data_IF_296600673428
#
_entry.id   IF_296600673428
#
_cell.length_a   1.000
_cell.length_b   1.000
_cell.length_c   1.000
_cell.angle_alpha   90.00
_cell.angle_beta   90.00
_cell.angle_gamma   90.00
#
_symmetry.space_group_name_H-M   'P 1'
#
loop_
_entity.id
_entity.type
_entity.pdbx_description
1 polymer ?
#
# COMPACT_ATOMS: atom_id res chain seq x y z
N UNK A 1 9.83 -0.38 -23.80
CA UNK A 1 11.04 -1.28 -23.54
C UNK A 1 10.82 -2.82 -23.99
N UNK A 2 12.12 -2.97 -24.59
CA UNK A 2 12.02 -4.20 -25.41
C UNK A 2 12.35 -5.15 -24.41
N UNK A 3 11.16 -6.64 -24.61
CA UNK A 3 10.77 -7.50 -23.54
C UNK A 3 12.06 -8.44 -23.66
N UNK A 4 13.57 -8.32 -23.97
CA UNK A 4 14.50 -9.10 -23.86
C UNK A 4 15.26 -9.35 -22.65
N UNK A 5 14.72 -8.66 -21.16
CA UNK A 5 15.59 -8.45 -20.40
C UNK A 5 15.33 -9.96 -19.62
N UNK A 6 16.45 -10.73 -19.35
CA UNK A 6 16.38 -11.80 -18.51
C UNK A 6 15.86 -11.59 -17.13
N UNK A 7 14.93 -11.82 -16.70
CA UNK A 7 14.52 -11.56 -15.19
C UNK A 7 15.48 -12.05 -14.47
N UNK A 8 16.29 -11.36 -13.21
CA UNK A 8 17.36 -12.29 -12.12
C UNK A 8 15.89 -13.34 -11.94
N UNK A 9 16.71 -14.69 -11.81
CA UNK A 9 16.33 -15.96 -11.37
C UNK A 9 15.58 -15.80 -10.15
N UNK A 10 16.74 -14.81 -9.15
CA UNK A 10 15.39 -14.84 -7.18
C UNK A 10 14.67 -14.30 -7.56
N UNK A 11 13.92 -13.49 -8.60
CA UNK A 11 13.20 -12.75 -8.31
C UNK A 11 12.00 -13.75 -9.53
N UNK A 12 11.93 -14.40 -10.77
CA UNK A 12 11.35 -14.99 -11.53
C UNK A 12 10.87 -16.40 -10.41
N UNK A 13 11.57 -16.85 -9.43
CA UNK A 13 11.18 -17.73 -8.25
C UNK A 13 10.14 -17.56 -7.49
N UNK A 14 10.28 -16.08 -7.45
CA UNK A 14 9.61 -15.15 -6.13
C UNK A 14 8.44 -15.03 -6.54
N UNK A 15 8.40 -14.59 -7.81
CA UNK A 15 6.69 -13.83 -8.80
C UNK A 15 6.41 -15.36 -9.03
N UNK A 16 6.65 -16.26 -9.13
CA UNK A 16 5.96 -17.65 -9.31
C UNK A 16 5.15 -18.15 -8.46
N UNK A 17 6.14 -18.18 -7.02
CA UNK A 17 5.69 -18.86 -5.74
C UNK A 17 4.73 -18.29 -5.37
N UNK A 18 4.86 -16.54 -5.16
CA UNK A 18 4.10 -15.83 -4.77
C UNK A 18 2.56 -16.17 -5.56
N UNK A 19 2.40 -15.81 -6.70
CA UNK A 19 1.67 -16.22 -7.63
C UNK A 19 0.74 -17.37 -7.40
N UNK A 20 1.23 -18.77 -7.19
CA UNK A 20 0.57 -20.11 -7.10
C UNK A 20 0.49 -19.71 -5.39
N UNK A 21 0.76 -19.16 -5.08
CA UNK A 21 0.13 -18.99 -3.20
C UNK A 21 -1.23 -17.93 -3.65
N UNK A 22 -1.37 -17.63 -4.33
CA UNK A 22 -2.71 -16.01 -4.50
C UNK A 22 -2.07 -15.09 -4.21
N UNK A 23 -1.05 -15.20 -3.34
CA UNK A 23 -0.15 -13.95 -3.08
C UNK A 23 0.33 -12.50 -3.87
N UNK A 24 0.12 -11.59 -3.47
CA UNK A 24 0.90 -10.45 -4.47
C UNK A 24 2.87 -10.21 -4.16
N UNK A 25 2.92 -10.73 -4.94
CA UNK A 25 5.13 -10.53 -4.86
C UNK A 25 5.43 -8.91 -4.16
N UNK A 26 5.82 -8.92 -3.68
CA UNK A 26 6.71 -7.85 -3.37
C UNK A 26 7.19 -6.69 -4.23
N UNK A 27 8.22 -8.12 -5.34
CA UNK A 27 9.22 -7.41 -6.65
C UNK A 27 8.64 -8.04 -8.09
N UNK A 28 9.20 -7.53 -8.57
CA UNK A 28 9.40 -7.81 -9.93
C UNK A 28 7.99 -7.57 -10.52
N UNK A 29 6.92 -7.14 -9.56
CA UNK A 29 5.95 -7.02 -10.39
C UNK A 29 5.69 -5.61 -12.24
N UNK A 30 6.86 -5.42 -12.18
CA UNK A 30 6.74 -4.44 -14.10
C UNK A 30 6.88 -5.53 -15.04
N UNK A 31 7.54 -6.85 -14.73
CA UNK A 31 7.41 -8.24 -15.47
C UNK A 31 6.28 -9.00 -15.62
N UNK A 32 5.36 -8.80 -15.16
CA UNK A 32 4.17 -8.98 -15.44
C UNK A 32 2.96 -7.98 -15.48
N UNK A 33 3.17 -6.34 -15.05
CA UNK A 33 2.44 -5.98 -15.38
C UNK A 33 1.55 -6.09 -16.82
N UNK A 34 0.34 -5.88 -17.10
CA UNK A 34 -0.77 -5.49 -18.36
C UNK A 34 -1.78 -4.75 -17.39
N UNK A 35 -2.33 -4.41 -18.80
CA UNK A 35 -3.65 -3.44 -18.55
C UNK A 35 -3.66 -2.68 -17.58
N UNK A 36 -3.29 -1.68 -16.68
CA UNK A 36 -2.93 -1.02 -16.49
C UNK A 36 -2.41 0.31 -16.08
N UNK A 37 -2.07 0.43 -17.10
CA UNK A 37 -1.10 1.96 -17.87
C UNK A 37 -1.96 3.21 -17.31
N UNK A 38 -3.14 3.21 -17.75
CA UNK A 38 -3.71 4.27 -17.17
C UNK A 38 -3.97 4.87 -15.87
N UNK A 39 -4.48 3.61 -15.24
CA UNK A 39 -4.36 3.70 -13.61
C UNK A 39 -3.00 4.07 -12.90
N UNK A 40 -1.95 3.51 -13.46
CA UNK A 40 -0.40 3.44 -13.09
C UNK A 40 -0.22 5.37 -13.17
N UNK A 41 -0.59 5.16 -14.55
CA UNK A 41 -0.13 6.57 -15.03
C UNK A 41 -0.91 8.17 -14.46
N UNK A 42 -2.39 7.41 -14.12
CA UNK A 42 -2.54 8.94 -13.01
C UNK A 42 -2.30 8.80 -11.64
N UNK A 43 -2.11 7.51 -11.37
CA UNK A 43 -1.36 7.36 -9.71
C UNK A 43 0.00 8.37 -9.81
N UNK A 44 0.58 8.51 -10.81
CA UNK A 44 2.07 8.65 -10.98
C UNK A 44 2.23 9.86 -10.74
N UNK A 45 0.95 10.80 -11.81
CA UNK A 45 1.04 12.13 -11.96
C UNK A 45 0.75 12.39 -10.14
N UNK A 46 -0.05 11.78 -9.60
CA UNK A 46 -0.42 12.58 -7.85
C UNK A 46 1.07 12.64 -7.63
N UNK A 47 1.50 11.27 -7.62
CA UNK A 47 2.83 11.42 -6.86
C UNK A 47 3.75 12.57 -7.38
N UNK A 48 3.85 13.20 -9.03
CA UNK A 48 4.53 14.54 -9.49
C UNK A 48 3.50 15.57 -8.37
N UNK A 49 2.52 15.91 -8.26
CA UNK A 49 2.16 16.62 -7.54
C UNK A 49 2.97 16.89 -6.40
N UNK A 50 2.45 15.64 -5.25
CA UNK A 50 2.74 15.44 -3.83
C UNK A 50 4.34 15.67 -4.26
N UNK A 51 5.26 15.57 -4.85
CA UNK A 51 6.82 15.93 -4.66
C UNK A 51 6.80 17.36 -4.42
N UNK A 52 5.86 18.09 -5.04
CA UNK A 52 5.87 19.54 -5.45
C UNK A 52 5.36 20.21 -4.24
N UNK A 53 4.64 19.65 -2.92
CA UNK A 53 4.14 20.29 -2.09
C UNK A 53 2.81 19.96 -1.71
N UNK A 54 2.35 19.39 -3.03
CA UNK A 54 0.68 18.99 -3.30
C UNK A 54 0.28 17.82 -1.89
N UNK A 55 -0.76 17.39 -2.04
CA UNK A 55 -1.28 15.83 -1.33
C UNK A 55 -2.66 15.57 -2.59
N UNK A 56 -2.37 14.31 -2.09
CA UNK A 56 -3.60 13.55 -3.28
C UNK A 56 -4.28 12.57 -2.46
N UNK A 57 -5.58 12.40 -2.99
CA UNK A 57 -6.52 10.99 -2.01
C UNK A 57 -6.82 10.13 -2.92
N UNK A 58 -6.87 9.16 -2.85
CA UNK A 58 -7.90 7.96 -4.18
C UNK A 58 -8.12 6.73 -3.24
N UNK A 59 -9.17 6.30 -3.73
CA UNK A 59 -9.43 5.18 -3.82
C UNK A 59 -9.53 4.59 -4.81
N UNK A 60 -8.64 2.89 -4.81
CA UNK A 60 -8.73 1.94 -5.28
C UNK A 60 -9.99 0.68 -5.53
N UNK A 61 -10.94 0.66 -6.25
CA UNK A 61 -12.35 0.18 -6.16
C UNK A 61 -12.20 -0.92 -7.24
N UNK A 62 -12.35 -2.18 -6.67
CA UNK A 62 -12.23 -3.20 -7.15
C UNK A 62 -12.87 -4.65 -6.34
N UNK A 63 -13.72 -5.87 -7.64
CA UNK A 63 -13.97 -6.94 -6.59
C UNK A 63 -12.76 -7.40 -6.17
N UNK A 64 -13.13 -8.38 -5.58
CA UNK A 64 -11.82 -9.63 -5.24
C UNK A 64 -11.31 -10.23 -6.03
N UNK A 65 -9.95 -9.91 -6.30
CA UNK A 65 -8.87 -10.68 -7.51
C UNK A 65 -8.54 -9.68 -8.48
N UNK A 66 -9.27 -8.44 -8.86
CA UNK A 66 -9.42 -7.55 -9.42
C UNK A 66 -8.13 -6.94 -10.09
N UNK A 67 -6.89 -7.33 -8.87
CA UNK A 67 -5.69 -6.75 -8.99
C UNK A 67 -5.68 -5.53 -8.16
N UNK A 68 -6.76 -4.95 -7.27
CA UNK A 68 -6.39 -4.11 -6.16
C UNK A 68 -4.84 -3.66 -5.53
N UNK A 69 -4.51 -4.92 -5.01
CA UNK A 69 -2.95 -4.98 -4.15
C UNK A 69 -2.15 -4.83 -4.57
N UNK A 70 -2.49 -5.37 -6.23
CA UNK A 70 -1.24 -5.46 -7.20
C UNK A 70 -0.87 -4.06 -7.61
N UNK A 71 -2.17 -3.62 -7.73
CA UNK A 71 -1.90 -2.16 -8.35
C UNK A 71 -1.01 -1.08 -7.37
N UNK A 72 -1.80 -1.14 -6.06
CA UNK A 72 -1.06 -0.80 -4.95
C UNK A 72 0.16 -1.04 -4.35
N UNK A 73 0.29 -2.19 -4.76
CA UNK A 73 2.51 -2.52 -4.49
C UNK A 73 2.93 -2.37 -5.74
N UNK A 74 2.63 -2.24 -6.69
CA UNK A 74 3.27 -1.68 -8.54
C UNK A 74 3.16 0.17 -8.04
N UNK A 75 2.60 0.88 -7.40
CA UNK A 75 2.57 2.01 -7.14
C UNK A 75 3.59 2.24 -6.03
N UNK A 76 3.79 1.45 -4.71
CA UNK A 76 4.47 1.41 -3.38
C UNK A 76 5.83 1.47 -4.42
N UNK A 77 5.81 0.30 -4.71
CA UNK A 77 7.38 0.28 -5.76
C UNK A 77 8.00 1.33 -6.65
N UNK A 78 7.00 2.10 -7.45
CA UNK A 78 7.27 3.06 -8.24
C UNK A 78 7.66 4.57 -7.12
N UNK A 79 6.84 4.43 -6.24
CA UNK A 79 6.88 5.50 -5.23
C UNK A 79 8.20 5.68 -4.39
N UNK A 80 8.69 4.62 -4.22
CA UNK A 80 10.12 4.25 -3.39
C UNK A 80 11.30 4.39 -4.15
N UNK A 81 10.76 3.71 -5.59
CA UNK A 81 11.69 4.69 -6.52
C UNK A 81 12.04 5.68 -6.94
N UNK A 82 11.12 6.61 -6.79
CA UNK A 82 11.35 8.13 -6.65
C UNK A 82 11.36 9.11 -5.81
N UNK A 83 11.73 8.24 -4.54
CA UNK A 83 12.48 9.10 -3.52
C UNK A 83 11.34 9.22 -2.57
N UNK A 84 10.17 8.56 -2.23
CA UNK A 84 9.31 9.00 -1.40
C UNK A 84 9.41 7.74 -0.34
N UNK A 85 8.95 8.54 1.04
CA UNK A 85 8.89 7.06 1.87
C UNK A 85 7.35 6.65 2.00
N UNK A 86 7.17 5.50 2.05
CA UNK A 86 5.63 4.80 1.95
C UNK A 86 5.39 3.71 3.02
N UNK A 87 4.47 4.16 3.65
CA UNK A 87 3.54 3.08 4.83
C UNK A 87 2.49 2.62 4.50
N UNK A 88 1.95 1.57 4.91
CA UNK A 88 1.10 0.51 4.56
C UNK A 88 0.41 -0.26 5.63
N UNK A 89 -0.49 -0.05 5.71
CA UNK A 89 -1.37 -0.87 6.56
C UNK A 89 -3.31 -1.60 6.05
N UNK A 90 -3.33 -3.19 6.04
CA UNK A 90 -4.23 -3.98 6.20
C UNK A 90 -5.00 -3.66 6.98
N UNK A 91 -6.26 -2.81 7.39
CA UNK A 91 -7.25 -3.22 8.19
C UNK A 91 -7.73 -4.27 8.90
N UNK A 92 -8.17 -4.47 9.99
CA UNK A 92 -8.62 -5.70 10.19
C UNK A 92 -9.73 -5.28 11.31
N UNK A 93 -10.26 -6.63 11.67
CA UNK A 93 -11.15 -6.48 13.30
C UNK A 93 -10.38 -5.40 14.73
N UNK A 94 -9.17 -5.93 14.36
CA UNK A 94 -8.56 -4.98 15.31
C UNK A 94 -7.28 -3.61 15.22
N UNK A 95 -7.44 -3.31 14.13
CA UNK A 95 -6.63 -2.62 13.32
C UNK A 95 -7.87 -1.80 12.28
N UNK A 96 -8.21 -0.53 13.12
CA UNK A 96 -8.94 0.25 12.07
C UNK A 96 -8.70 2.03 12.31
N UNK A 97 -9.15 2.62 11.84
CA UNK A 97 -9.30 4.56 11.53
C UNK A 97 -9.51 4.82 13.05
N UNK A 98 -10.49 4.30 13.61
CA UNK A 98 -11.29 5.00 14.76
C UNK A 98 -11.52 3.92 15.64
N UNK A 99 -11.20 4.02 16.94
CA UNK A 99 -11.97 2.70 17.82
C UNK A 99 -11.75 3.04 19.78
N UNK A 100 -12.66 2.18 20.16
CA UNK A 100 -12.07 2.88 21.94
C UNK A 100 -11.22 1.55 22.26
N UNK A 101 -10.57 0.81 21.42
CA UNK A 101 -9.87 -0.53 21.92
C UNK A 101 -8.15 0.48 21.54
N UNK A 102 -7.90 1.55 21.34
CA UNK A 102 -6.56 0.97 20.39
C UNK A 102 -6.51 1.19 18.80
N UNK A 103 -7.99 0.92 18.52
CA UNK A 103 -7.79 0.19 16.84
C UNK A 103 -7.36 1.04 15.75
N UNK A 104 -7.42 2.06 15.97
CA UNK A 104 -6.65 3.62 15.40
C UNK A 104 -5.39 3.80 15.71
N UNK A 105 -4.79 3.56 17.08
CA UNK A 105 -3.79 3.38 17.17
C UNK A 105 -2.70 1.91 16.35
N UNK A 106 -3.59 1.03 16.21
CA UNK A 106 -2.84 -0.42 16.07
C UNK A 106 -2.51 -0.42 14.36
N UNK A 107 -3.31 0.69 13.29
CA UNK A 107 -3.52 1.03 12.37
C UNK A 107 -2.15 1.87 12.06
N UNK A 108 -2.12 2.96 13.15
CA UNK A 108 -0.45 3.52 12.89
C UNK A 108 0.66 2.74 12.95
N UNK A 109 0.40 2.10 13.87
CA UNK A 109 1.53 1.08 14.68
C UNK A 109 2.08 0.37 13.15
N UNK A 110 1.03 -0.42 13.19
CA UNK A 110 1.07 -0.99 11.56
C UNK A 110 1.96 -0.23 10.46
N UNK A 111 1.32 0.99 10.07
CA UNK A 111 2.02 1.93 9.13
C UNK A 111 3.15 1.89 9.45
N UNK A 112 3.69 2.58 10.39
CA UNK A 112 4.80 3.09 11.35
C UNK A 112 5.89 1.74 11.17
N UNK A 113 5.39 0.35 11.42
CA UNK A 113 6.21 -0.92 11.33
C UNK A 113 6.57 -1.33 9.80
N UNK A 114 5.83 -0.49 9.07
CA UNK A 114 5.51 -1.34 7.13
C UNK A 114 6.46 0.18 6.76
N UNK A 115 6.83 0.97 7.53
CA UNK A 115 7.47 2.44 6.86
C UNK A 115 8.56 2.16 6.31
N UNK A 116 8.77 1.99 4.87
CA UNK A 116 9.59 1.87 3.78
C UNK A 116 10.65 2.52 3.38
N UNK A 117 11.60 2.39 2.40
CA UNK A 117 12.12 3.26 1.56
C UNK A 117 12.68 2.32 0.25
N UNK A 118 13.24 3.20 -0.47
CA UNK A 118 14.07 2.34 -1.97
C UNK A 118 15.71 1.32 -1.04
N UNK A 119 15.63 1.74 0.17
CA UNK A 119 17.01 1.31 0.60
C UNK A 119 16.46 0.19 1.64
N UNK A 120 15.50 0.51 2.35
CA UNK A 120 14.43 -0.60 3.11
C UNK A 120 13.36 -1.30 2.85
N UNK A 121 12.93 -1.84 1.47
CA UNK A 121 11.48 -1.78 1.06
C UNK A 121 10.71 -2.81 1.62
N UNK A 122 11.54 -3.75 2.76
CA UNK A 122 10.58 -4.60 3.41
C UNK A 122 9.80 -4.09 4.70
N UNK A 123 10.27 -2.66 5.04
CA UNK A 123 9.24 -1.84 6.07
C UNK A 123 10.60 -1.88 7.37
N UNK A 124 10.32 -1.06 8.31
CA UNK A 124 11.28 -1.05 9.36
C UNK A 124 12.68 0.08 9.13
N UNK A 125 12.09 1.14 8.19
CA UNK A 125 13.14 1.97 7.97
C UNK A 125 13.09 2.95 8.79
N UNK A 126 12.03 3.30 9.61
CA UNK A 126 12.46 4.32 10.50
C UNK A 126 13.99 4.74 11.26
N UNK A 127 14.45 4.16 11.57
CA UNK A 127 15.93 4.11 12.28
C UNK A 127 16.74 4.62 10.97
N UNK A 128 16.68 3.92 9.81
CA UNK A 128 17.51 4.25 8.78
C UNK A 128 17.58 5.94 8.20
N UNK A 129 15.84 6.20 8.50
CA UNK A 129 15.75 7.60 8.04
C UNK A 129 16.06 8.40 8.73
N UNK A 130 15.82 8.07 10.14
CA UNK A 130 16.65 9.08 10.70
C UNK A 130 18.23 9.02 10.77
N UNK A 131 18.71 8.42 11.12
CA UNK A 131 20.26 7.98 11.00
C UNK A 131 20.82 8.57 9.47
N UNK A 132 19.96 9.11 8.34
CA UNK A 132 20.22 9.10 7.06
C UNK A 132 19.97 10.54 7.35
N UNK A 133 18.78 11.14 7.71
CA UNK A 133 18.70 12.83 7.52
C UNK A 133 19.91 13.15 8.90
N UNK A 134 20.18 12.62 9.85
CA UNK A 134 21.03 13.28 10.86
C UNK A 134 22.49 13.59 10.10
N UNK A 135 23.05 12.17 9.49
CA UNK A 135 23.88 12.66 8.68
C UNK A 135 24.13 13.35 7.84
N UNK A 136 23.04 13.48 6.95
CA UNK A 136 23.34 15.05 6.21
C UNK A 136 23.28 15.94 6.39
N UNK A 137 22.60 16.53 7.88
CA UNK A 137 22.64 17.61 8.57
C UNK A 137 24.10 17.95 9.12
N UNK A 138 25.18 16.47 9.33
CA UNK A 138 25.93 16.61 9.90
C UNK A 138 27.12 16.98 8.81
N UNK A 139 27.11 16.89 7.46
CA UNK A 139 27.88 17.23 6.14
C UNK A 139 27.51 18.26 5.87
N UNK A 140 25.87 18.70 5.65
CA UNK A 140 25.87 20.34 5.98
C UNK A 140 26.59 21.11 6.42
N UNK A 141 26.80 21.19 8.03
CA UNK A 141 27.12 21.67 9.04
C UNK A 141 28.26 22.07 8.60
N UNK A 142 29.26 20.63 8.54
CA UNK A 142 30.42 20.83 8.23
C UNK A 142 31.23 21.43 6.81
N UNK A 143 30.46 21.05 5.80
CA UNK A 143 30.44 22.13 5.10
C UNK A 143 30.29 23.99 5.09
N UNK A 144 29.20 23.98 5.51
CA UNK A 144 28.53 25.33 5.78
C UNK A 144 30.09 26.18 6.73
N UNK A 145 30.19 25.52 7.09
CA UNK A 145 31.32 25.77 8.45
C UNK A 145 33.00 25.56 8.45
N UNK A 146 33.29 24.70 7.14
CA UNK A 146 34.66 24.71 6.84
C UNK A 146 35.09 23.77 8.38
N UNK A 147 33.96 22.73 8.68
CA UNK A 147 34.71 21.48 9.82
C UNK A 147 35.58 20.17 9.07
N UNK A 148 36.41 19.77 10.06
CA UNK A 148 35.89 18.05 10.45
C UNK A 148 35.17 17.89 11.04
N UNK A 149 35.37 15.95 10.69
CA UNK A 149 34.58 15.44 11.85
C UNK A 149 34.47 15.38 13.33
N UNK A 150 35.90 15.38 13.43
CA UNK A 150 36.58 15.55 15.02
C UNK A 150 36.59 17.06 15.47
N UNK A 151 35.44 17.88 15.06
CA UNK A 151 35.56 19.00 15.60
C UNK A 151 34.52 19.18 16.57
N UNK A 152 35.37 19.71 17.60
CA UNK A 152 34.15 19.93 19.04
C UNK A 152 33.02 20.51 19.01
N UNK A 153 33.20 21.59 17.95
CA UNK A 153 31.64 22.40 18.19
C UNK A 153 30.60 21.62 17.08
N UNK A 154 31.10 20.63 16.42
CA UNK A 154 30.57 20.31 15.33
C UNK A 154 29.03 19.63 15.83
N UNK A 155 28.71 19.03 17.18
CA UNK A 155 27.78 18.80 17.94
C UNK A 155 26.94 19.61 18.29
N UNK A 156 27.19 20.95 18.98
CA UNK A 156 26.58 21.73 18.88
C UNK A 156 25.89 22.02 17.89
N UNK A 157 26.46 22.71 16.38
CA UNK A 157 25.97 23.50 14.98
C UNK A 157 25.14 22.34 14.64
N UNK A 158 25.38 21.40 14.84
CA UNK A 158 23.95 20.35 14.53
C UNK A 158 22.94 20.32 15.29
N UNK A 159 22.96 20.36 16.62
CA UNK A 159 21.98 20.47 17.33
C UNK A 159 21.41 21.66 16.83
N UNK A 160 21.65 22.90 16.62
CA UNK A 160 21.04 24.40 16.63
C UNK A 160 20.44 23.78 15.09
N UNK A 161 20.75 23.67 14.01
CA UNK A 161 20.38 23.31 12.74
C UNK A 161 19.45 22.08 13.09
N UNK A 162 18.98 20.94 14.00
CA UNK A 162 18.14 20.15 14.36
C UNK A 162 17.01 20.94 14.75
N UNK A 163 17.15 22.08 15.95
CA UNK A 163 16.50 22.57 16.42
C UNK A 163 15.85 24.01 15.26
N UNK A 164 16.54 24.40 14.64
CA UNK A 164 16.10 24.98 13.74
C UNK A 164 15.05 24.36 12.60
N UNK A 165 15.69 23.62 12.05
CA UNK A 165 14.60 22.44 11.50
C UNK A 165 12.84 21.92 11.89
N UNK A 166 12.96 21.78 12.55
CA UNK A 166 12.06 21.03 13.73
C UNK A 166 10.66 22.15 14.27
N UNK A 167 11.69 23.04 14.36
CA UNK A 167 10.75 24.79 14.47
C UNK A 167 10.07 24.64 13.75
N UNK A 168 10.23 24.22 12.91
CA UNK A 168 9.18 24.56 11.40
C UNK A 168 7.62 23.91 11.27
N UNK A 169 8.06 22.47 12.29
CA UNK A 169 6.94 21.89 12.29
C UNK A 169 5.95 21.82 14.00
N UNK A 170 6.46 22.85 14.58
CA UNK A 170 6.25 23.61 15.70
C UNK A 170 4.90 24.08 15.47
N UNK A 171 4.57 24.91 14.46
CA UNK A 171 3.39 25.27 13.95
C UNK A 171 1.99 24.12 13.52
N UNK A 172 2.25 22.87 13.56
CA UNK A 172 1.56 21.72 13.26
C UNK A 172 0.91 21.60 14.64
N UNK A 173 0.07 21.06 14.00
CA UNK A 173 -0.29 20.02 15.73
C UNK A 173 0.69 18.81 16.03
N UNK A 174 1.01 19.05 17.60
CA UNK A 174 1.64 17.95 17.89
C UNK A 174 3.39 18.24 17.34
N UNK A 175 3.41 19.10 16.86
CA UNK A 175 4.78 18.90 16.67
C UNK A 175 6.07 20.05 17.56
N UNK A 176 5.19 20.44 18.15
CA UNK A 176 6.65 20.50 19.78
C UNK A 176 6.72 19.53 20.05
N UNK A 177 6.14 18.50 20.33
CA UNK A 177 6.31 16.85 21.16
C UNK A 177 7.03 16.34 20.38
N UNK A 178 6.77 15.93 18.95
CA UNK A 178 7.54 15.57 18.14
C UNK A 178 8.93 16.51 17.26
N UNK A 179 9.03 17.76 17.86
CA UNK A 179 10.41 18.16 17.71
C UNK A 179 11.14 17.86 18.94
N UNK A 180 10.65 17.52 19.82
CA UNK A 180 11.28 16.84 21.34
C UNK A 180 11.89 15.55 20.95
N UNK A 181 11.16 14.63 20.68
CA UNK A 181 11.65 13.42 20.40
C UNK A 181 12.86 13.25 19.53
N UNK A 182 12.70 13.73 18.50
CA UNK A 182 13.62 13.91 17.65
C UNK A 182 14.95 14.85 18.70
N UNK A 183 14.99 15.83 19.21
CA UNK A 183 16.66 16.63 20.31
C UNK A 183 16.45 15.27 20.71
N UNK A 184 15.56 14.39 21.66
CA UNK A 184 16.28 13.44 22.34
C UNK A 184 17.04 12.22 21.32
N UNK A 185 16.23 11.85 20.30
CA UNK A 185 16.87 10.91 19.19
C UNK A 185 18.53 11.18 18.51
N UNK A 186 18.71 12.75 18.26
CA UNK A 186 19.61 13.30 17.75
C UNK A 186 20.79 12.98 19.96
N UNK A 187 19.96 13.60 20.67
CA UNK A 187 20.77 13.20 22.19
C UNK A 187 21.21 11.50 22.27
N UNK A 188 20.81 10.92 22.19
CA UNK A 188 20.95 9.26 22.19
C UNK A 188 22.22 8.91 21.52
N UNK A 189 22.03 9.86 20.03
CA UNK A 189 23.41 9.43 19.13
C UNK A 189 24.74 9.67 19.35
N UNK A 190 24.51 11.17 20.16
CA UNK A 190 25.76 11.84 20.37
C UNK A 190 26.23 10.95 21.57
N UNK A 191 25.55 10.93 22.61
CA UNK A 191 26.27 10.02 23.21
C UNK A 191 25.98 8.67 23.47
N UNK A 192 25.98 7.96 22.93
CA UNK A 192 25.92 6.81 22.38
C UNK A 192 25.13 5.74 23.04
N UNK A 193 23.66 6.42 23.76
CA UNK A 193 22.44 5.99 24.55
C UNK A 193 21.74 4.96 23.62
N UNK A 194 21.98 3.88 23.29
CA UNK A 194 21.10 2.91 22.88
C UNK A 194 19.76 2.77 23.65
N UNK A 195 19.82 2.89 24.89
CA UNK A 195 18.57 2.99 25.61
C UNK A 195 17.64 3.94 25.24
N UNK A 196 18.38 5.47 24.99
CA UNK A 196 17.60 6.65 25.07
C UNK A 196 17.21 6.80 23.40
N UNK A 197 17.72 6.00 22.78
CA UNK A 197 17.43 5.54 21.28
C UNK A 197 16.08 4.99 20.81
N UNK A 198 16.32 3.45 21.79
CA UNK A 198 15.25 3.28 21.28
C UNK A 198 14.20 3.31 22.10
N UNK A 199 13.81 3.91 22.92
CA UNK A 199 12.81 4.41 23.67
C UNK A 199 12.06 5.32 23.05
N UNK A 200 12.93 6.55 22.27
CA UNK A 200 12.71 7.53 21.26
C UNK A 200 11.67 7.34 20.52
N UNK A 201 12.63 5.85 19.47
CA UNK A 201 11.73 5.06 18.51
C UNK A 201 10.89 4.62 18.66
N UNK A 202 10.57 3.80 20.02
CA UNK A 202 9.29 3.42 20.92
C UNK A 202 7.91 4.55 20.64
N UNK A 203 8.71 5.59 21.30
CA UNK A 203 7.76 6.62 20.99
C UNK A 203 7.47 6.63 19.51
N UNK A 204 8.05 7.12 18.61
CA UNK A 204 7.42 7.42 17.08
C UNK A 204 6.96 6.27 17.01
N UNK A 205 6.76 5.29 16.99
CA UNK A 205 5.88 3.84 16.57
C UNK A 205 4.65 4.17 17.47
N UNK A 206 4.37 5.03 18.11
CA UNK A 206 2.95 4.38 18.98
C UNK A 206 2.75 3.56 20.16
N UNK A 207 4.24 3.12 20.52
CA UNK A 207 4.34 1.93 21.30
C UNK A 207 3.96 2.04 22.75
N UNK A 208 3.99 3.40 23.27
CA UNK A 208 3.91 3.87 24.68
C UNK A 208 2.87 3.64 25.15
N UNK A 209 2.31 2.51 26.12
CA UNK A 209 1.15 2.59 26.58
C UNK A 209 0.13 3.52 27.46
N UNK A 210 1.21 4.24 27.97
CA UNK A 210 0.56 5.31 29.22
C UNK A 210 1.35 6.44 29.11
N UNK A 211 0.95 7.58 29.07
CA UNK A 211 1.10 9.15 29.56
C UNK A 211 2.82 9.24 30.21
N UNK A 212 2.06 8.32 31.68
CA UNK A 212 3.16 8.30 33.04
C UNK A 212 4.37 7.64 32.61
N UNK A 213 4.24 6.39 31.88
CA UNK A 213 5.32 5.94 31.06
C UNK A 213 6.72 6.50 29.87
N UNK A 214 5.70 7.22 29.00
CA UNK A 214 6.38 8.25 28.39
C UNK A 214 7.58 9.83 28.91
N UNK A 215 6.56 10.19 29.89
CA UNK A 215 7.07 11.30 30.59
C UNK A 215 8.22 10.63 31.94
N UNK A 216 8.14 9.45 32.09
CA UNK A 216 8.78 8.60 33.38
C UNK A 216 10.75 8.39 32.47
N UNK A 217 10.02 7.96 30.92
CA UNK A 217 11.38 7.92 30.25
C UNK A 217 12.02 8.66 29.42
N UNK A 218 11.37 9.44 28.85
CA UNK A 218 11.21 10.86 27.52
C UNK A 218 11.28 11.99 28.25
N UNK A 219 10.60 11.87 29.32
CA UNK A 219 10.28 13.85 30.16
C UNK A 219 8.27 13.81 29.13
N UNK A 220 8.31 13.41 28.43
CA UNK A 220 7.16 14.03 27.29
C UNK A 220 6.06 13.33 27.87
N UNK A 221 4.91 14.21 28.10
CA UNK A 221 4.05 13.90 28.99
C UNK A 221 2.70 13.50 27.81
N UNK A 222 3.02 13.47 26.79
CA UNK A 222 2.08 13.13 25.13
C UNK A 222 2.70 11.92 24.60
N UNK A 223 1.64 10.74 24.32
CA UNK A 223 1.89 10.17 23.78
C UNK A 223 1.02 9.64 22.44
N UNK A 224 0.98 8.93 21.31
CA UNK A 224 0.14 9.03 19.67
C UNK A 224 -1.18 7.75 20.51
N UNK A 225 -2.00 8.78 20.01
CA UNK A 225 -2.89 7.84 20.46
C UNK A 225 -4.30 7.85 19.30
N UNK A 226 -5.56 7.42 19.68
CA UNK A 226 -6.61 6.68 18.46
C UNK A 226 -6.77 8.03 17.95
N UNK A 227 -6.90 8.97 18.53
CA UNK A 227 -7.14 10.40 18.00
C UNK A 227 -6.76 10.74 16.99
N UNK A 228 -5.22 11.41 17.32
CA UNK A 228 -4.39 12.13 16.97
C UNK A 228 -3.36 11.25 15.80
N UNK A 229 -3.08 10.09 15.99
CA UNK A 229 -2.48 9.46 14.74
C UNK A 229 -2.26 9.55 13.87
N UNK A 230 -3.54 10.46 12.91
CA UNK A 230 -3.61 10.64 12.01
C UNK A 230 -2.46 12.30 11.60
N UNK A 231 -2.75 13.08 12.81
CA UNK A 231 -1.97 14.38 13.05
C UNK A 231 -0.15 14.08 12.90
N UNK A 232 0.17 13.28 13.13
CA UNK A 232 1.48 12.19 13.30
C UNK A 232 1.89 12.17 11.89
N UNK A 233 0.72 11.83 11.03
CA UNK A 233 1.27 10.99 9.96
C UNK A 233 1.32 12.08 8.88
N UNK A 234 0.55 13.56 9.33
CA UNK A 234 1.20 14.71 8.68
C UNK A 234 2.49 15.64 9.14
N UNK A 235 2.58 15.44 10.12
CA UNK A 235 3.99 15.54 11.03
C UNK A 235 5.16 14.92 10.07
N UNK A 236 5.16 13.57 9.96
CA UNK A 236 6.02 12.79 9.30
C UNK A 236 5.76 13.00 7.64
N UNK A 237 5.18 13.27 7.00
CA UNK A 237 5.08 13.68 5.33
C UNK A 237 5.56 14.79 5.53
N UNK A 238 5.79 15.90 6.47
CA UNK A 238 6.64 17.31 6.38
C UNK A 238 8.42 16.49 6.80
N UNK A 239 8.09 15.81 7.91
CA UNK A 239 9.65 15.81 8.29
C UNK A 239 10.53 14.68 7.06
N UNK A 240 9.70 14.00 6.60
CA UNK A 240 10.22 13.17 5.25
C UNK A 240 10.98 13.99 4.37
N UNK A 241 10.51 15.52 3.99
CA UNK A 241 11.12 15.65 3.02
C UNK A 241 12.14 16.50 3.57
N UNK A 242 11.95 16.81 4.62
CA UNK A 242 13.53 17.51 5.66
C UNK A 242 14.59 16.50 5.40
N UNK A 243 14.11 15.23 5.68
CA UNK A 243 14.88 14.21 5.55
C UNK A 243 15.89 13.65 4.39
N UNK A 244 15.35 14.53 2.99
CA UNK A 244 15.83 14.80 1.81
C UNK A 244 15.09 13.90 0.78
N UNK A 245 13.45 12.89 1.58
CA UNK A 245 12.59 12.48 0.13
C UNK A 245 11.92 13.50 -0.14
N UNK A 246 10.95 12.89 -1.26
CA UNK A 246 9.93 13.70 -2.21
C UNK A 246 8.99 14.07 -1.47
N UNK A 247 8.50 13.19 -0.06
CA UNK A 247 7.38 12.78 0.29
C UNK A 247 6.41 11.85 0.68
N UNK A 248 5.17 11.45 1.21
CA UNK A 248 5.04 10.20 1.92
C UNK A 248 3.92 9.63 1.24
N UNK A 249 3.44 8.52 0.90
CA UNK A 249 2.63 7.76 0.77
C UNK A 249 2.05 6.70 1.71
N UNK A 250 0.84 7.44 2.17
CA UNK A 250 -0.15 6.62 3.04
C UNK A 250 -0.60 5.62 1.83
N UNK A 251 -0.72 3.79 2.33
CA UNK A 251 -1.85 2.90 1.56
C UNK A 251 -2.43 2.27 2.65
N UNK A 252 -3.71 2.37 2.44
CA UNK A 252 -4.62 1.47 3.66
C UNK A 252 -5.35 0.60 2.96
N UNK A 253 -5.51 -1.07 2.80
CA UNK A 253 -6.26 -1.58 2.06
C UNK A 253 -6.85 -2.48 3.10
N UNK A 254 -8.03 -3.52 2.39
CA UNK A 254 -8.90 -4.04 3.27
C UNK A 254 -10.02 -3.13 3.84
N UNK A 255 -10.43 -2.09 3.18
CA UNK A 255 -11.63 -1.23 3.97
C UNK A 255 -12.79 -2.28 3.81
N UNK A 256 -13.06 -3.51 3.05
CA UNK A 256 -14.20 -4.28 4.13
C UNK A 256 -14.11 -4.81 4.99
N UNK A 257 -13.23 -4.01 6.04
CA UNK A 257 -13.44 -4.46 7.55
C UNK A 257 -14.02 -3.42 8.07
N UNK A 258 -14.02 -1.85 7.64
CA UNK A 258 -14.93 -1.00 8.14
C UNK A 258 -16.18 -1.57 7.76
N UNK A 259 -16.49 -1.88 6.76
CA UNK A 259 -18.33 -2.59 6.21
C UNK A 259 -18.80 -3.29 7.44
N UNK A 260 -17.47 -4.48 7.32
CA UNK A 260 -17.69 -5.52 8.23
C UNK A 260 -18.40 -5.20 9.87
N UNK A 261 -17.90 -3.52 10.30
CA UNK A 261 -17.93 -3.32 11.78
C UNK A 261 -19.50 -3.52 12.31
N UNK A 262 -20.22 -4.46 12.60
CA UNK A 262 -21.97 -4.37 13.25
C UNK A 262 -22.75 -3.04 13.82
N UNK A 263 -21.74 -2.46 14.80
CA UNK A 263 -22.21 -1.13 15.29
C UNK A 263 -22.29 0.01 14.25
N UNK A 264 -23.67 0.70 14.01
CA UNK A 264 -23.48 1.50 12.86
C UNK A 264 -22.49 2.53 13.35
N UNK A 265 -22.85 3.30 14.86
CA UNK A 265 -21.97 4.26 15.27
C UNK A 265 -20.43 4.48 15.09
N UNK A 266 -20.20 3.16 15.59
CA UNK A 266 -18.50 2.94 15.21
C UNK A 266 -18.32 2.61 14.30
N UNK A 267 -19.37 2.59 13.16
CA UNK A 267 -18.78 1.92 11.19
C UNK A 267 -18.51 3.80 10.82
N UNK A 268 -19.74 4.51 11.21
CA UNK A 268 -19.89 5.97 10.71
C UNK A 268 -18.83 6.68 11.64
N UNK A 269 -18.09 6.16 12.63
CA UNK A 269 -17.24 7.56 13.07
C UNK A 269 -15.76 7.01 12.11
N UNK A 270 -15.67 5.77 11.50
CA UNK A 270 -14.65 5.51 10.91
C UNK A 270 -14.51 6.13 9.07
N UNK A 271 -15.80 6.06 9.37
CA UNK A 271 -16.20 7.45 7.66
C UNK A 271 -15.98 9.02 8.24
N UNK A 272 -16.33 8.95 8.88
CA UNK A 272 -15.99 10.32 9.53
C UNK A 272 -14.81 10.60 9.25
N UNK A 273 -13.72 9.80 9.98
CA UNK A 273 -12.31 10.05 9.87
C UNK A 273 -12.01 10.07 8.63
N UNK A 274 -12.36 9.16 7.37
CA UNK A 274 -12.04 9.17 5.96
C UNK A 274 -12.30 10.39 5.51
N UNK A 275 -13.45 11.06 5.78
CA UNK A 275 -13.63 12.39 5.23
C UNK A 275 -12.84 13.18 6.18
N UNK A 276 -12.33 13.43 7.11
CA UNK A 276 -10.99 14.15 7.95
C UNK A 276 -9.94 14.51 7.35
N UNK A 277 -9.73 13.33 7.12
CA UNK A 277 -8.40 12.92 5.76
C UNK A 277 -8.59 13.35 4.47
N UNK A 278 -9.93 13.72 4.13
CA UNK A 278 -9.77 13.45 2.78
C UNK A 278 -10.51 15.04 2.72
N UNK A 279 -10.79 15.98 4.22
CA UNK A 279 -10.63 17.61 3.82
C UNK A 279 -9.54 17.92 4.14
N UNK A 280 -8.58 17.21 5.04
CA UNK A 280 -7.54 18.39 5.00
C UNK A 280 -6.62 18.26 4.00
N UNK A 281 -7.06 17.18 2.73
CA UNK A 281 -6.08 17.11 1.73
C UNK A 281 -6.70 17.81 1.21
N UNK A 282 -8.15 17.93 0.57
CA UNK A 282 -8.64 18.78 -0.25
C UNK A 282 -8.49 20.28 0.29
N UNK A 283 -8.21 20.63 1.66
CA UNK A 283 -7.93 22.11 2.11
C UNK A 283 -6.81 22.24 2.16
N UNK A 284 -5.55 22.07 1.69
CA UNK A 284 -4.23 22.06 1.34
C UNK A 284 -3.38 22.07 2.99
N UNK A 285 -4.00 21.24 3.98
CA UNK A 285 -4.00 21.31 5.38
C UNK A 285 -2.67 19.94 5.63
N UNK A 286 -2.85 18.83 4.40
CA UNK A 286 -1.85 17.66 4.71
C UNK A 286 -0.72 19.08 3.40
N UNK A 287 0.44 18.59 3.70
CA UNK A 287 1.36 18.48 2.30
C UNK A 287 2.37 17.68 2.27
N UNK A 288 3.14 17.57 1.07
CA UNK A 288 3.85 15.98 0.81
C UNK A 288 3.65 14.73 1.13
N UNK A 289 1.87 14.58 1.27
CA UNK A 289 1.38 13.70 1.68
C UNK A 289 0.38 12.61 0.40
N UNK A 290 0.62 11.62 -0.16
CA UNK A 290 -0.73 10.85 -0.83
C UNK A 290 -1.41 9.68 0.30
N UNK A 291 -2.58 9.41 -0.42
CA UNK A 291 -3.37 8.64 0.37
C UNK A 291 -3.87 8.06 -0.40
N UNK A 292 -3.96 6.27 -0.24
CA UNK A 292 -4.51 5.41 -1.79
C UNK A 292 -5.20 4.84 -0.41
N UNK A 293 -6.66 4.28 -0.64
CA UNK A 293 -7.20 3.51 -0.01
C UNK A 293 -8.05 2.42 -0.81
N UNK A 294 -7.74 1.34 -0.37
CA UNK A 294 -8.19 0.14 -1.48
C UNK A 294 -9.54 -0.74 -0.83
N UNK A 295 -10.36 -0.97 -1.68
CA UNK A 295 -11.45 -1.38 -1.13
C UNK A 295 -12.22 -1.95 -2.37
N UNK A 296 -13.73 -2.73 -1.90
CA UNK A 296 -14.25 -3.75 -2.84
C UNK A 296 -15.81 -2.72 -3.23
N UNK A 297 -16.67 -2.35 -4.19
CA UNK A 297 -17.48 -1.97 -5.18
C UNK A 297 -18.49 -1.75 -3.40
N UNK A 298 -19.03 -2.87 -3.32
CA UNK A 298 -19.41 -2.83 -1.91
C UNK A 298 -19.24 -2.24 -0.58
N UNK A 299 -18.21 -2.42 -0.35
CA UNK A 299 -18.05 -1.43 0.95
C UNK A 299 -17.72 0.11 0.67
N UNK A 300 -17.66 0.44 -0.59
CA UNK A 300 -17.80 2.14 -0.67
C UNK A 300 -19.00 2.73 -1.00
N UNK A 301 -19.47 2.11 -1.97
CA UNK A 301 -20.82 2.48 -2.64
C UNK A 301 -21.92 2.01 -2.47
N UNK A 302 -21.95 0.90 -1.39
CA UNK A 302 -23.37 0.60 -0.85
C UNK A 302 -23.93 1.86 -0.14
N UNK A 303 -25.18 2.21 -0.47
CA UNK A 303 -25.61 3.66 0.35
C UNK A 303 -26.24 3.06 1.58
N UNK A 304 -26.42 1.60 2.20
CA UNK A 304 -27.32 1.64 3.41
C UNK A 304 -25.68 1.17 4.42
N UNK A 305 -24.63 1.07 3.83
CA UNK A 305 -23.88 0.29 4.87
C UNK A 305 -22.62 0.67 4.91
N UNK A 306 -21.76 0.90 3.45
CA UNK A 306 -20.73 1.41 2.77
C UNK A 306 -20.07 2.80 2.96
N UNK A 307 -19.52 3.24 2.58
CA UNK A 307 -18.68 4.37 2.67
C UNK A 307 -19.65 5.59 2.65
N UNK A 308 -20.46 4.89 1.22
CA UNK A 308 -21.53 6.12 0.69
C UNK A 308 -23.04 6.71 1.62
N UNK A 309 -22.97 5.64 3.06
CA UNK A 309 -23.96 5.59 3.35
C UNK A 309 -23.58 6.96 4.49
N UNK A 310 -22.78 7.41 4.51
CA UNK A 310 -22.06 8.23 5.00
C UNK A 310 -22.09 9.73 4.03
N UNK A 311 -23.33 10.77 4.42
CA UNK A 311 -23.76 11.15 3.06
C UNK A 311 -22.39 12.79 2.91
N UNK A 312 -21.90 12.93 3.73
CA UNK A 312 -20.74 14.13 3.62
C UNK A 312 -19.72 13.42 3.03
N UNK A 313 -19.76 12.20 2.65
CA UNK A 313 -18.64 11.46 2.13
C UNK A 313 -19.19 11.02 0.36
N UNK A 314 -20.46 10.53 0.61
CA UNK A 314 -21.45 10.46 -0.63
C UNK A 314 -21.19 11.11 -1.51
N UNK A 315 -21.12 12.97 -1.01
CA UNK A 315 -21.32 14.08 -1.50
C UNK A 315 -20.53 14.61 -2.81
N UNK A 316 -19.29 14.25 -1.84
CA UNK A 316 -17.62 14.29 -2.40
C UNK A 316 -17.54 13.26 -3.29
N UNK A 317 -17.87 12.23 -3.11
CA UNK A 317 -17.08 10.94 -3.82
C UNK A 317 -17.76 10.20 -4.95
N UNK A 318 -19.08 10.66 -4.95
CA UNK A 318 -20.14 10.36 -6.12
C UNK A 318 -19.75 10.48 -7.45
N UNK A 319 -19.98 9.71 -7.96
CA UNK A 319 -19.46 10.32 -10.07
C UNK A 319 -19.70 10.95 -10.23
N UNK A 320 -19.22 11.64 -11.30
CA UNK A 320 -20.36 13.01 -12.16
C UNK A 320 -21.28 12.38 -12.63
N UNK A 321 -22.02 12.78 -12.77
CA UNK A 321 -23.59 12.67 -13.75
C UNK A 321 -23.28 12.57 -15.04
N UNK A 322 -21.81 12.65 -15.41
CA UNK A 322 -21.65 13.03 -16.81
C UNK A 322 -20.69 11.62 -17.46
N UNK A 323 -20.40 10.66 -16.00
CA UNK A 323 -19.76 9.45 -16.35
C UNK A 323 -20.80 8.27 -16.25
N UNK A 324 -20.74 8.47 -17.96
CA UNK A 324 -21.92 6.72 -17.91
C UNK A 324 -20.62 5.48 -17.61
N UNK A 325 -20.94 4.22 -18.12
CA UNK A 325 -20.55 2.96 -17.99
C UNK A 325 -18.78 2.82 -19.09
N UNK A 326 -19.76 3.84 -20.13
CA UNK A 326 -18.25 4.00 -21.48
C UNK A 326 -17.03 4.73 -21.08
N UNK A 327 -17.16 5.97 -20.25
CA UNK A 327 -16.78 7.04 -20.14
C UNK A 327 -16.07 7.27 -18.79
N UNK A 328 -14.19 6.79 -18.89
CA UNK A 328 -13.74 6.88 -17.53
C UNK A 328 -13.29 8.17 -16.61
N UNK A 329 -13.38 8.52 -15.74
CA UNK A 329 -12.96 9.60 -15.59
C UNK A 329 -12.15 9.33 -13.97
N UNK A 330 -10.70 9.40 -14.29
CA UNK A 330 -9.48 8.60 -13.88
C UNK A 330 -8.94 9.68 -12.82
N UNK A 331 -9.15 11.19 -13.09
CA UNK A 331 -9.16 12.28 -12.31
C UNK A 331 -10.19 12.19 -11.06
N UNK A 332 -11.58 11.77 -11.06
CA UNK A 332 -12.10 11.75 -9.46
C UNK A 332 -11.33 10.56 -8.67
N UNK A 333 -11.76 11.00 -7.68
CA UNK A 333 -11.56 10.16 -6.57
C UNK A 333 -11.43 8.79 -6.25
N UNK A 334 -12.14 8.46 -7.12
CA UNK A 334 -12.71 6.87 -6.69
C UNK A 334 -11.58 6.33 -8.43
N UNK A 335 -11.09 5.68 -8.12
CA UNK A 335 -10.78 4.75 -9.19
C UNK A 335 -11.11 3.52 -9.16
N UNK A 336 -12.20 3.17 -9.80
CA UNK A 336 -12.38 1.67 -10.44
C UNK A 336 -11.75 1.00 -11.16
N UNK A 337 -11.22 -0.01 -10.93
CA UNK A 337 -10.43 -1.10 -11.66
C UNK A 337 -11.40 -1.64 -12.68
N UNK A 338 -11.49 -2.17 -13.93
CA UNK A 338 -12.20 -2.72 -14.81
C UNK A 338 -11.32 -3.90 -14.40
N UNK A 339 -12.41 -5.04 -14.92
CA UNK A 339 -11.72 -6.46 -15.27
C UNK A 339 -10.80 -6.26 -16.55
N UNK A 340 -9.00 -7.09 -16.33
CA UNK A 340 -8.53 -7.65 -17.50
C UNK A 340 -9.34 -8.06 -18.88
N UNK A 341 -9.39 -7.71 -19.81
CA UNK A 341 -10.03 -8.01 -20.68
C UNK A 341 -9.04 -9.32 -21.38
N UNK A 342 -10.02 -10.56 -22.44
CA UNK A 342 -9.29 -11.31 -22.71
C UNK A 342 -7.90 -11.63 -23.40
N UNK A 343 -7.92 -10.63 -24.09
CA UNK A 343 -6.23 -9.89 -24.83
C UNK A 343 -5.11 -9.52 -23.45
N UNK A 344 -5.72 -8.87 -22.75
CA UNK A 344 -4.84 -8.25 -21.55
C UNK A 344 -4.32 -9.71 -20.85
N UNK A 345 -5.11 -10.53 -20.60
CA UNK A 345 -4.93 -12.27 -19.84
C UNK A 345 -4.24 -12.55 -20.66
N UNK A 346 -4.21 -12.86 -22.13
CA UNK A 346 -3.45 -13.48 -22.71
C UNK A 346 -1.68 -13.12 -22.99
N UNK A 347 -1.78 -11.78 -23.08
CA UNK A 347 -0.83 -11.43 -22.66
C UNK A 347 0.09 -11.29 -21.37
N UNK A 348 -0.55 -11.51 -20.17
CA UNK A 348 -0.21 -11.56 -19.17
C UNK A 348 0.60 -13.14 -19.08
N UNK A 349 -0.59 -14.34 -19.72
CA UNK A 349 0.08 -15.71 -19.31
C UNK A 349 1.58 -16.12 -20.32
N UNK A 350 1.42 -15.47 -21.73
CA UNK A 350 2.41 -15.56 -22.18
C UNK A 350 3.90 -15.38 -21.64
N UNK A 351 3.30 -13.72 -20.56
CA UNK A 351 4.33 -13.65 -19.94
C UNK A 351 5.28 -14.36 -18.97
N UNK A 352 4.27 -15.38 -18.20
CA UNK A 352 4.20 -16.52 -16.62
C UNK A 352 4.56 -17.41 -17.55
N UNK A 353 4.67 -17.77 -18.85
CA UNK A 353 4.76 -19.23 -19.27
C UNK A 353 6.47 -18.37 -19.48
N UNK A 354 6.66 -17.50 -20.28
CA UNK A 354 8.45 -17.28 -20.10
C UNK A 354 9.10 -17.24 -19.18
N UNK A 355 8.26 -17.03 -17.69
CA UNK A 355 9.13 -16.69 -16.65
C UNK A 355 9.22 -17.76 -15.92
N UNK A 356 8.20 -18.73 -15.83
CA UNK A 356 8.57 -20.50 -15.98
C UNK A 356 8.92 -21.58 -16.45
N UNK A 357 8.96 -20.84 -17.81
CA UNK A 357 10.27 -22.13 -18.80
C UNK A 357 11.78 -21.10 -18.14
N UNK A 358 12.24 -20.08 -17.78
CA UNK A 358 13.21 -19.46 -17.43
C UNK A 358 13.79 -20.07 -16.15
N UNK A 359 13.05 -20.34 -15.16
CA UNK A 359 12.93 -21.01 -14.11
C UNK A 359 13.59 -22.21 -14.00
N UNK A 360 12.47 -23.40 -14.72
CA UNK A 360 12.61 -24.54 -14.45
C UNK A 360 13.33 -25.15 -15.75
N UNK A 361 13.97 -24.10 -16.60
CA UNK A 361 15.25 -24.15 -17.82
C UNK A 361 14.81 -25.07 -18.86
N UNK A 362 13.55 -25.19 -19.47
CA UNK A 362 12.76 -25.28 -20.61
C UNK A 362 13.03 -24.31 -21.39
N UNK A 363 12.31 -24.75 -23.00
CA UNK A 363 11.84 -23.76 -23.85
C UNK A 363 10.46 -23.21 -24.18
N UNK A 364 9.64 -22.16 -23.79
CA UNK A 364 8.47 -21.81 -23.83
C UNK A 364 7.86 -21.98 -24.85
N UNK A 365 7.39 -23.24 -25.40
CA UNK A 365 6.95 -23.92 -26.68
C UNK A 365 5.80 -23.77 -26.82
N UNK A 366 4.06 -23.30 -25.89
CA UNK A 366 2.96 -23.51 -26.03
C UNK A 366 2.61 -22.43 -27.17
N UNK A 367 1.94 -23.25 -28.19
CA UNK A 367 1.35 -22.23 -29.12
C UNK A 367 0.17 -21.39 -29.02
N UNK A 368 0.03 -20.31 -29.83
CA UNK A 368 -0.69 -18.88 -29.59
C UNK A 368 -2.19 -19.80 -30.01
N UNK A 369 -2.61 -20.71 -30.29
CA UNK A 369 -3.47 -21.50 -30.58
C UNK A 369 -4.04 -22.13 -29.16
N UNK A 370 -3.12 -22.90 -28.43
CA UNK A 370 -3.47 -23.59 -26.98
C UNK A 370 -3.43 -22.47 -26.10
N UNK A 371 -2.66 -21.44 -26.01
CA UNK A 371 -2.64 -20.60 -25.23
C UNK A 371 -4.00 -19.48 -24.97
N UNK A 372 -4.83 -19.55 -26.36
CA UNK A 372 -5.96 -19.05 -26.98
C UNK A 372 -7.18 -20.04 -26.48
N UNK A 373 -7.14 -21.23 -26.44
CA UNK A 373 -7.84 -22.15 -26.21
C UNK A 373 -7.88 -22.21 -24.46
N UNK A 374 -7.01 -21.76 -23.87
CA UNK A 374 -7.30 -21.76 -22.67
C UNK A 374 -7.96 -20.60 -22.25
N UNK A 375 -7.62 -19.34 -22.51
CA UNK A 375 -8.15 -18.49 -21.94
C UNK A 375 -9.53 -18.01 -22.36
N UNK A 376 -9.93 -18.69 -23.70
CA UNK A 376 -11.52 -19.08 -24.28
C UNK A 376 -12.21 -20.48 -23.26
N UNK A 377 -11.31 -21.28 -22.48
CA UNK A 377 -12.27 -22.34 -21.65
C UNK A 377 -12.20 -21.58 -20.24
N UNK A 378 -11.27 -20.63 -19.83
CA UNK A 378 -11.25 -20.20 -18.61
C UNK A 378 -12.67 -19.12 -18.59
N UNK A 379 -12.67 -17.97 -19.69
CA UNK A 379 -14.02 -16.96 -20.04
C UNK A 379 -15.49 -17.73 -20.06
N UNK A 380 -15.20 -19.31 -20.43
CA UNK A 380 -16.44 -19.63 -21.45
C UNK A 380 -17.44 -20.76 -19.98
N UNK A 381 -16.48 -20.89 -19.08
CA UNK A 381 -17.29 -21.37 -17.34
C UNK A 381 -18.08 -20.54 -17.11
N UNK A 382 -19.31 -21.45 -16.85
CA UNK A 382 -20.55 -20.87 -15.97
C UNK A 382 -20.52 -19.79 -15.03
N UNK A 383 -20.94 -18.61 -15.53
CA UNK A 383 -20.69 -17.45 -14.54
C UNK A 383 -19.37 -16.71 -14.51
N UNK A 384 -18.17 -17.58 -15.09
CA UNK A 384 -17.07 -16.74 -15.15
C UNK A 384 -17.06 -15.28 -16.66
N UNK A 385 -18.35 -15.15 -17.11
CA UNK A 385 -18.24 -13.63 -17.46
C UNK A 385 -18.44 -12.27 -16.60
N UNK A 386 -18.67 -12.77 -15.44
CA UNK A 386 -18.66 -11.63 -14.23
C UNK A 386 -17.90 -11.61 -13.22
N UNK A 387 -17.33 -13.10 -12.96
CA UNK A 387 -16.63 -13.76 -11.70
C UNK A 387 -15.30 -13.68 -11.66
N UNK A 388 -14.46 -14.00 -13.23
CA UNK A 388 -13.40 -14.91 -13.17
C UNK A 388 -12.78 -14.10 -12.74
N UNK A 389 -11.61 -14.22 -11.86
CA UNK A 389 -10.56 -13.16 -11.32
C UNK A 389 -9.41 -13.55 -11.89
N UNK A 390 -8.17 -12.14 -12.60
CA UNK A 390 -6.70 -12.38 -12.60
C UNK A 390 -6.17 -13.29 -11.97
N UNK A 391 -6.71 -13.28 -10.50
CA UNK A 391 -5.83 -14.25 -9.53
C UNK A 391 -5.98 -15.84 -9.70
N UNK A 392 -7.40 -16.24 -10.12
CA UNK A 392 -7.47 -17.87 -10.65
C UNK A 392 -7.06 -17.93 -11.64
N UNK A 393 -7.52 -17.24 -12.63
CA UNK A 393 -6.15 -17.90 -14.15
C UNK A 393 -4.72 -17.57 -14.02
N UNK A 394 -4.32 -17.03 -13.41
CA UNK A 394 -2.96 -16.84 -13.33
C UNK A 394 -2.63 -18.39 -12.00
N UNK A 395 -3.48 -18.53 -11.09
CA UNK A 395 -2.83 -19.75 -10.35
C UNK A 395 -3.14 -20.92 -11.22
N UNK A 396 -4.42 -20.93 -12.21
CA UNK A 396 -4.69 -22.47 -12.99
C UNK A 396 -3.84 -22.57 -13.98
N UNK A 397 -3.43 -21.18 -14.93
CA UNK A 397 -1.98 -21.61 -15.69
C UNK A 397 -0.71 -22.20 -15.05
N UNK A 398 -0.91 -21.46 -13.88
CA UNK A 398 0.97 -21.84 -13.27
C UNK A 398 0.88 -23.60 -12.92
N UNK A 399 -0.50 -24.18 -12.42
CA UNK A 399 -0.59 -25.34 -11.64
C UNK A 399 -0.72 -26.34 -13.22
N UNK A 400 -1.35 -25.72 -14.42
CA UNK A 400 -1.61 -26.63 -15.50
C UNK A 400 0.30 -26.26 -16.25
N UNK A 401 1.19 -25.17 -16.05
CA UNK A 401 2.67 -25.70 -16.29
C UNK A 401 3.26 -26.60 -15.82
N UNK A 402 3.35 -26.49 -14.65
CA UNK A 402 3.67 -27.28 -13.46
C UNK A 402 3.38 -29.25 -14.04
N UNK A 403 2.43 -29.55 -14.21
CA UNK A 403 1.83 -30.79 -14.72
C UNK A 403 2.37 -31.23 -16.27
N UNK A 404 2.48 -29.93 -16.96
CA UNK A 404 2.91 -30.55 -18.45
C UNK A 404 4.44 -30.38 -18.08
N UNK A 405 4.89 -29.94 -17.15
CA UNK A 405 6.83 -29.94 -17.10
C UNK A 405 6.73 -31.37 -16.27
N UNK A 406 6.12 -31.94 -15.62
CA UNK A 406 6.40 -33.28 -14.75
C UNK A 406 5.64 -34.21 -15.35
N UNK A 407 4.70 -33.91 -17.01
CA UNK A 407 4.24 -35.40 -17.66
C UNK A 407 4.43 -34.75 -18.81
N UNK A 408 5.58 -35.07 -19.43
CA UNK A 408 6.01 -34.58 -21.01
C UNK A 408 4.59 -34.97 -22.54
N UNK A 409 4.46 -36.57 -21.85
CA UNK A 409 2.77 -36.49 -22.90
C UNK A 409 1.47 -35.98 -22.64
N UNK A 410 1.36 -35.30 -21.46
CA UNK A 410 -0.08 -34.76 -21.94
C UNK A 410 -0.05 -33.29 -22.27
N UNK A 411 -0.87 -33.00 -22.64
CA UNK A 411 -1.39 -31.62 -23.58
C UNK A 411 -2.04 -30.60 -22.82
N UNK A 412 -2.45 -29.37 -22.78
CA UNK A 412 -2.69 -28.67 -22.39
C UNK A 412 -4.10 -28.79 -22.60
N UNK A 413 -4.79 -29.06 -23.55
CA UNK A 413 -6.00 -29.66 -24.27
C UNK A 413 -6.27 -30.82 -23.39
N UNK A 414 -5.57 -31.69 -23.37
CA UNK A 414 -6.06 -33.18 -22.73
C UNK A 414 -6.19 -32.66 -21.39
N UNK A 415 -5.74 -32.05 -20.22
CA UNK A 415 -5.52 -31.73 -19.43
C UNK A 415 -7.18 -30.93 -18.96
N UNK A 416 -7.51 -30.00 -19.50
CA UNK A 416 -8.76 -29.22 -19.66
C UNK A 416 -9.70 -30.09 -20.28
N UNK A 417 -10.06 -31.25 -20.86
CA UNK A 417 -10.99 -31.76 -22.10
C UNK A 417 -11.52 -33.24 -20.84
N UNK A 418 -10.25 -33.35 -19.87
CA UNK A 418 -10.78 -34.28 -19.37
C UNK A 418 -12.08 -34.50 -18.42
N UNK A 419 -12.59 -35.81 -18.42
CA UNK A 419 -13.72 -35.92 -17.03
C UNK A 419 -13.45 -35.68 -15.76
N UNK A 420 -12.62 -35.89 -15.32
CA UNK A 420 -11.99 -35.47 -14.20
C UNK A 420 -11.29 -34.01 -13.68
N UNK A 421 -11.33 -33.20 -14.56
CA UNK A 421 -11.31 -31.68 -14.24
C UNK A 421 -12.38 -31.22 -13.74
N UNK A 422 -12.81 -31.69 -12.50
CA UNK A 422 -13.65 -30.79 -11.22
C UNK A 422 -12.38 -29.51 -10.88
N UNK A 423 -13.48 -28.08 -11.28
CA UNK A 423 -12.78 -26.97 -10.76
C UNK A 423 -13.28 -27.09 -9.46
N UNK A 424 -12.21 -27.04 -7.97
CA UNK A 424 -12.36 -26.73 -7.08
C UNK A 424 -13.19 -25.53 -6.66
N UNK A 425 -14.17 -25.13 -6.29
CA UNK A 425 -15.17 -24.22 -6.24
C UNK A 425 -13.66 -23.52 -4.72
N UNK A 426 -13.23 -22.51 -5.26
CA UNK A 426 -12.62 -21.67 -4.10
C UNK A 426 -13.58 -21.43 -2.24
N UNK A 427 -12.77 -21.80 -1.46
CA UNK A 427 -13.36 -22.10 -0.17
C UNK A 427 -14.19 -20.50 -0.09
N UNK A 428 -13.24 -19.59 -0.22
CA UNK A 428 -13.67 -18.02 -0.28
C UNK A 428 -14.96 -17.65 -1.17
N UNK A 429 -15.34 -18.12 -2.30
CA UNK A 429 -16.73 -17.95 -2.63
C UNK A 429 -18.29 -18.46 -2.24
N UNK A 430 -18.09 -19.28 -1.25
CA UNK A 430 -18.62 -20.32 -0.38
C UNK A 430 -19.65 -19.37 0.82
N UNK A 431 -18.35 -18.61 1.62
CA UNK A 431 -19.12 -17.48 2.31
C UNK A 431 -19.35 -16.48 2.02
N UNK A 432 -18.74 -15.79 0.81
CA UNK A 432 -19.40 -14.62 0.32
C UNK A 432 -20.88 -15.01 -0.52
N UNK A 433 -20.95 -16.39 -0.88
CA UNK A 433 -22.47 -15.95 -1.70
C UNK A 433 -23.32 -16.69 -0.40
N UNK A 434 -22.75 -17.03 0.76
CA UNK A 434 -23.89 -17.43 1.80
C UNK A 434 -23.87 -16.22 2.77
N UNK A 435 -22.99 -15.32 2.33
CA UNK A 435 -23.35 -13.89 3.47
C UNK A 435 -24.53 -12.74 2.39
N UNK A 436 -24.45 -13.14 1.05
CA UNK A 436 -25.53 -12.64 0.28
C UNK A 436 -26.47 -12.92 0.19
N UNK A 437 -26.98 -13.71 0.34
CA UNK A 437 -27.91 -14.89 0.29
C UNK A 437 -28.62 -14.86 1.88
N UNK A 438 -28.02 -14.68 3.30
CA UNK A 438 -28.74 -14.62 4.59
C UNK A 438 -29.37 -13.04 4.46
N UNK A 439 -29.27 -12.41 3.61
CA UNK A 439 -30.04 -11.06 3.84
C UNK A 439 -31.58 -11.21 3.34
N UNK A 440 -32.46 -12.53 2.79
CA UNK A 440 -33.23 -12.49 2.04
C UNK A 440 -34.13 -13.82 2.48
N UNK A 441 -35.15 -12.86 4.20
CA UNK A 441 -35.88 -13.62 4.15
C UNK A 441 -37.15 -13.03 4.50
N UNK A 442 -38.18 -13.58 4.05
CA UNK A 442 -39.54 -12.78 3.65
C UNK A 442 -40.38 -12.37 4.79
#
# INVERSE_FOLDING_TARGET
MNVTDRIPLRIANTLLNSLKGGVVPRTGLGYITVGRKDEIDTLLNDIEMISEGGASFRFVVGKYGAGKSFLLQTIRNYAMERGFVVVDADLSPERRLVGNKGDGLATYKELMKNLSTQTSPDGGALSLLLSKWINALKTEVMTENSLTADSEKLNGLVEIKIHQTVNELETIVHGFDFARIISLYWKAVVTEDEELKSRTLKWLRGEYGTKTEAKAELGVGVIINDDDWYEYIKLFSMFVVKAGYKGMIMMIDELVNLFKIPNSISRQNNYEKILTIYNDIMQGKAKYLGVIMGGTPQCVEDTRRGIFSYEALRSRLESSRFSDGSTRDLLSPIIRLKPLTPEEMYFLICKLEKIHAQVYKYEAGLSSETLQYFIKTEFSRVGAGQNITPREIIRDFIEILNILLQNPDKTLEGILGGDDFNYAKSSEDTEEIRSEFKGFEV
#
